data_IF_497808852135
#
_entry.id   IF_497808852135
#
_cell.length_a   1.000
_cell.length_b   1.000
_cell.length_c   1.000
_cell.angle_alpha   90.00
_cell.angle_beta   90.00
_cell.angle_gamma   90.00
#
_symmetry.space_group_name_H-M   'P 1'
#
loop_
_entity.id
_entity.type
_entity.pdbx_description
1 polymer ?
#
# COMPACT_ATOMS: atom_id res chain seq x y z
N UNK A 1 -58.23 8.71 10.16
CA UNK A 1 -57.05 7.64 10.86
C UNK A 1 -56.94 6.45 10.42
N UNK A 2 -57.47 6.20 9.82
CA UNK A 2 -57.18 4.58 9.21
C UNK A 2 -56.19 4.53 8.00
N UNK A 3 -55.67 5.07 7.19
CA UNK A 3 -54.86 5.68 5.94
C UNK A 3 -53.21 5.51 7.13
N UNK A 4 -53.31 6.12 7.85
CA UNK A 4 -51.90 6.31 8.51
C UNK A 4 -51.65 5.04 9.14
N UNK A 5 -52.24 4.55 9.49
CA UNK A 5 -51.63 3.11 10.09
C UNK A 5 -51.08 2.02 8.99
N UNK A 6 -52.28 2.13 8.20
CA UNK A 6 -51.56 1.20 6.91
C UNK A 6 -50.21 1.69 6.16
N UNK A 7 -50.25 3.11 6.10
CA UNK A 7 -49.02 2.81 5.62
C UNK A 7 -47.50 2.88 6.68
N UNK A 8 -47.59 2.89 7.86
CA UNK A 8 -46.61 2.71 9.17
C UNK A 8 -46.59 1.18 8.57
N UNK A 9 -47.75 0.31 9.32
CA UNK A 9 -47.45 -0.96 8.47
C UNK A 9 -47.17 -1.54 7.21
N UNK A 10 -47.16 -1.47 5.99
CA UNK A 10 -46.80 -1.18 4.94
C UNK A 10 -44.82 -0.86 4.89
N UNK A 11 -45.25 0.62 5.76
CA UNK A 11 -43.29 0.95 5.95
C UNK A 11 -42.28 -0.28 6.97
N UNK A 12 -42.81 -0.82 7.70
CA UNK A 12 -42.76 -1.87 8.78
C UNK A 12 -42.38 -3.14 8.47
N UNK A 13 -43.13 -3.74 6.96
CA UNK A 13 -43.17 -4.77 6.52
C UNK A 13 -42.39 -5.01 5.63
N UNK A 14 -41.96 -4.10 4.38
CA UNK A 14 -41.44 -3.70 3.73
C UNK A 14 -39.80 -3.16 4.29
N UNK A 15 -39.55 -2.91 5.32
CA UNK A 15 -38.33 -2.68 6.02
C UNK A 15 -37.97 -3.90 6.72
N UNK A 16 -38.74 -5.12 6.92
CA UNK A 16 -38.46 -6.43 7.55
C UNK A 16 -38.22 -7.39 6.83
N UNK A 17 -38.23 -6.73 4.84
CA UNK A 17 -38.15 -7.65 3.70
C UNK A 17 -37.15 -7.06 3.11
N UNK A 18 -36.50 -6.40 3.77
CA UNK A 18 -34.79 -6.21 3.21
C UNK A 18 -34.29 -7.18 3.30
N UNK A 19 -33.61 -7.94 2.96
CA UNK A 19 -32.23 -8.91 3.10
C UNK A 19 -31.76 -7.60 4.33
N UNK A 20 -30.88 -8.19 5.75
CA UNK A 20 -30.34 -7.29 6.43
C UNK A 20 -29.16 -7.63 5.84
N UNK A 21 -28.67 -6.66 5.39
CA UNK A 21 -27.09 -6.84 4.92
C UNK A 21 -26.43 -7.12 5.76
N UNK A 22 -25.35 -8.54 5.62
CA UNK A 22 -25.23 -9.48 6.40
C UNK A 22 -24.01 -8.84 6.88
N UNK A 23 -24.14 -8.44 8.31
CA UNK A 23 -22.78 -7.52 9.09
C UNK A 23 -21.87 -8.53 8.76
N UNK A 24 -21.14 -8.33 8.06
CA UNK A 24 -20.07 -9.09 7.45
C UNK A 24 -18.82 -8.96 8.93
N UNK A 25 -18.91 -9.80 9.42
CA UNK A 25 -18.09 -10.27 10.83
C UNK A 25 -16.61 -10.71 10.11
N UNK A 26 -15.37 -9.85 10.58
CA UNK A 26 -14.16 -9.55 10.12
C UNK A 26 -13.89 -11.21 10.92
N UNK A 27 -12.86 -12.10 10.22
CA UNK A 27 -12.47 -12.95 11.03
C UNK A 27 -11.03 -12.54 11.43
N UNK A 28 -10.34 -12.65 12.77
CA UNK A 28 -8.76 -12.56 13.72
C UNK A 28 -7.78 -12.60 12.89
N UNK A 29 -6.89 -11.29 12.64
CA UNK A 29 -6.01 -11.30 12.18
C UNK A 29 -4.89 -12.07 12.63
N UNK A 30 -3.93 -13.44 11.88
CA UNK A 30 -3.52 -14.11 12.35
C UNK A 30 -2.06 -13.08 12.66
N UNK A 31 -1.40 -13.42 13.69
CA UNK A 31 -0.25 -12.96 14.26
C UNK A 31 0.90 -13.60 14.12
N UNK A 32 1.10 -14.46 12.61
CA UNK A 32 2.13 -15.16 12.04
C UNK A 32 3.70 -13.89 11.12
N UNK A 33 4.50 -14.51 11.79
CA UNK A 33 5.98 -13.54 11.18
C UNK A 33 6.43 -14.63 10.17
N UNK A 34 6.62 -14.38 8.64
CA UNK A 34 5.69 -13.16 8.27
C UNK A 34 4.42 -14.14 7.96
N UNK A 35 3.86 -12.30 7.49
CA UNK A 35 2.24 -12.88 7.07
C UNK A 35 2.12 -14.12 6.27
N UNK A 36 1.32 -14.76 6.03
CA UNK A 36 0.58 -15.68 5.06
C UNK A 36 0.79 -14.84 3.47
N UNK A 37 1.12 -15.25 2.37
CA UNK A 37 0.82 -15.27 1.06
C UNK A 37 -0.44 -14.50 0.79
N UNK A 38 -1.16 -13.81 0.52
CA UNK A 38 -2.43 -13.52 -0.08
C UNK A 38 -2.24 -14.51 -1.50
N UNK A 39 -3.98 -14.08 -2.32
CA UNK A 39 -3.76 -14.71 -3.48
C UNK A 39 -2.68 -14.06 -4.12
N UNK A 40 -1.96 -14.92 -4.85
CA UNK A 40 -0.44 -14.38 -5.78
C UNK A 40 -1.00 -13.94 -7.16
N UNK A 41 -0.73 -12.98 -7.63
CA UNK A 41 -0.63 -12.26 -8.94
C UNK A 41 -0.20 -13.75 -10.26
N UNK A 42 -1.05 -13.47 -10.80
CA UNK A 42 -0.81 -14.36 -11.83
C UNK A 42 0.53 -13.85 -13.59
N UNK A 43 0.95 -14.68 -13.57
CA UNK A 43 2.23 -14.86 -14.27
C UNK A 43 1.88 -13.41 -15.49
N UNK A 44 2.21 -12.46 -15.65
CA UNK A 44 2.31 -11.54 -17.17
C UNK A 44 3.66 -11.63 -17.42
N UNK A 45 3.84 -10.82 -18.26
CA UNK A 45 5.08 -10.25 -19.06
C UNK A 45 5.32 -8.83 -18.50
N UNK A 46 6.44 -8.93 -17.63
CA UNK A 46 6.55 -8.03 -16.70
C UNK A 46 7.66 -7.23 -17.54
N UNK A 47 8.48 -7.31 -18.61
CA UNK A 47 8.97 -6.56 -19.76
C UNK A 47 8.43 -6.12 -20.78
N UNK A 48 6.92 -6.51 -20.85
CA UNK A 48 6.13 -5.95 -22.10
C UNK A 48 6.01 -4.17 -22.29
N UNK A 49 5.54 -3.65 -23.31
CA UNK A 49 5.69 -2.53 -23.35
C UNK A 49 4.11 -1.72 -22.55
N UNK A 50 4.76 -0.50 -21.97
CA UNK A 50 3.86 -0.01 -21.09
C UNK A 50 3.56 -0.26 -19.43
N UNK A 51 2.28 0.01 -18.53
CA UNK A 51 2.45 -0.09 -17.75
C UNK A 51 2.06 -1.83 -17.37
N UNK A 52 3.00 -2.22 -17.24
CA UNK A 52 2.47 -3.57 -16.83
C UNK A 52 1.58 -4.08 -15.77
N UNK A 53 1.53 -3.46 -15.08
CA UNK A 53 0.86 -3.36 -13.31
C UNK A 53 -1.15 -3.24 -14.26
N UNK A 54 -1.12 -2.97 -15.41
CA UNK A 54 -2.61 -2.62 -15.60
C UNK A 54 -3.06 -4.13 -16.05
N UNK A 55 -2.15 -5.17 -16.43
CA UNK A 55 -2.42 -6.48 -17.34
C UNK A 55 -3.08 -7.23 -16.07
N UNK A 56 -2.86 -7.19 -14.61
CA UNK A 56 -3.49 -7.38 -13.58
C UNK A 56 -4.89 -6.86 -13.12
N UNK A 57 -5.43 -5.73 -13.70
CA UNK A 57 -7.08 -5.73 -13.56
C UNK A 57 -7.96 -6.62 -12.81
N UNK A 58 -7.99 -7.70 -13.61
CA UNK A 58 -9.17 -9.10 -13.45
C UNK A 58 -8.28 -9.56 -12.01
N UNK A 59 -7.61 -10.03 -12.10
CA UNK A 59 -7.27 -9.95 -9.98
C UNK A 59 -7.18 -9.29 -9.01
N UNK A 60 -6.62 -8.32 -9.56
CA UNK A 60 -6.76 -6.70 -8.41
C UNK A 60 -8.16 -6.84 -7.86
N UNK A 61 -9.08 -6.92 -9.21
CA UNK A 61 -10.63 -6.28 -9.16
C UNK A 61 -11.35 -6.87 -7.51
N UNK A 62 -11.56 -8.80 -7.51
CA UNK A 62 -11.86 -9.05 -6.22
C UNK A 62 -11.45 -9.45 -5.04
N UNK A 63 -9.76 -8.68 -5.11
CA UNK A 63 -9.36 -8.15 -3.48
C UNK A 63 -9.59 -7.07 -3.32
N UNK A 64 -9.76 -6.13 -4.44
CA UNK A 64 -10.52 -4.61 -4.00
C UNK A 64 -11.48 -4.63 -3.50
N UNK A 65 -12.55 -5.51 -3.94
CA UNK A 65 -13.93 -5.73 -3.59
C UNK A 65 -13.75 -5.99 -2.28
N UNK A 66 -13.12 -6.86 -1.64
CA UNK A 66 -13.21 -7.37 -0.17
C UNK A 66 -11.62 -6.62 0.92
N UNK A 67 -11.21 -6.22 0.41
CA UNK A 67 -9.95 -5.30 1.28
C UNK A 67 -10.56 -3.89 1.08
N UNK A 68 -10.89 -3.03 0.16
CA UNK A 68 -11.13 -2.13 0.26
C UNK A 68 -9.69 -1.49 -0.16
N UNK A 69 -8.97 -1.49 -0.72
CA UNK A 69 -7.70 -1.16 -1.28
C UNK A 69 -7.99 -0.76 -2.42
N UNK A 70 -7.39 0.39 -3.18
CA UNK A 70 -7.69 0.93 -4.37
C UNK A 70 -6.96 -0.31 -5.58
N UNK A 71 -7.34 -0.14 -6.41
CA UNK A 71 -7.24 -1.55 -7.62
C UNK A 71 -6.17 -1.01 -8.14
N UNK A 72 -5.99 0.43 -8.41
CA UNK A 72 -4.54 0.58 -8.74
C UNK A 72 -3.05 0.52 -7.83
N UNK A 73 -3.49 0.76 -6.54
CA UNK A 73 -2.22 -0.09 -5.64
C UNK A 73 -2.67 -1.82 -5.31
N UNK A 74 -2.95 -2.34 -5.42
CA UNK A 74 -3.25 -3.54 -5.50
C UNK A 74 -2.08 -4.32 -7.01
N UNK A 75 -2.42 -3.54 -8.52
CA UNK A 75 -1.78 -3.74 -9.25
C UNK A 75 -0.77 -3.58 -8.75
N UNK A 76 0.02 -2.21 -8.44
CA UNK A 76 1.42 -1.96 -8.77
C UNK A 76 1.58 -2.93 -7.19
N UNK A 77 1.38 -3.36 -6.31
CA UNK A 77 1.53 -4.30 -5.45
C UNK A 77 2.51 -5.72 -5.87
N UNK A 78 0.94 -6.54 -6.83
CA UNK A 78 1.23 -7.69 -7.62
C UNK A 78 2.04 -7.43 -8.94
N UNK A 79 2.22 -6.50 -9.53
CA UNK A 79 3.57 -6.23 -10.35
C UNK A 79 4.57 -6.26 -10.27
N UNK A 80 5.30 -5.70 -8.92
CA UNK A 80 6.06 -5.12 -8.04
C UNK A 80 6.70 -6.60 -7.67
N UNK A 81 5.88 -7.51 -6.49
CA UNK A 81 6.18 -9.08 -6.29
C UNK A 81 6.47 -9.53 -7.81
N UNK A 82 5.85 -9.55 -9.08
CA UNK A 82 6.43 -10.26 -9.86
C UNK A 82 8.04 -9.94 -10.45
N UNK A 83 7.76 -8.77 -10.54
CA UNK A 83 9.60 -8.16 -10.98
C UNK A 83 10.18 -8.54 -9.61
N UNK A 84 10.08 -8.31 -8.76
CA UNK A 84 11.06 -8.62 -7.51
C UNK A 84 11.12 -10.30 -7.88
N UNK A 85 10.50 -11.05 -7.80
CA UNK A 85 10.67 -12.47 -8.48
C UNK A 85 11.41 -13.03 -9.24
N UNK A 86 11.84 -12.26 -10.31
CA UNK A 86 12.90 -12.19 -11.26
C UNK A 86 13.93 -11.45 -11.04
N UNK A 87 14.29 -9.98 -10.38
CA UNK A 87 15.04 -9.48 -10.57
C UNK A 87 15.85 -10.22 -8.70
N UNK A 88 15.05 -10.61 -7.89
CA UNK A 88 15.71 -10.98 -6.86
C UNK A 88 14.53 -12.68 -5.94
N UNK A 89 15.05 -13.45 -6.71
CA UNK A 89 14.64 -14.45 -6.70
C UNK A 89 14.19 -15.68 -5.35
N UNK A 90 15.53 -14.90 -4.47
CA UNK A 90 15.67 -15.70 -3.09
C UNK A 90 14.76 -14.94 -2.04
N UNK A 91 14.32 -13.47 -2.59
CA UNK A 91 13.72 -12.84 -1.76
C UNK A 91 12.60 -13.36 -1.28
N UNK A 92 11.67 -13.87 -2.52
CA UNK A 92 10.40 -14.34 -1.57
C UNK A 92 9.26 -13.33 -1.13
N UNK A 93 9.32 -12.17 -1.74
CA UNK A 93 8.47 -10.95 -1.16
C UNK A 93 7.40 -11.49 -2.02
N UNK A 94 6.23 -11.16 -1.12
CA UNK A 94 4.41 -11.09 -1.76
C UNK A 94 3.91 -9.80 -1.38
N UNK A 95 2.79 -9.55 -2.13
CA UNK A 95 2.39 -8.63 -2.63
C UNK A 95 1.91 -8.03 -1.24
N UNK A 96 1.16 -8.80 -0.23
CA UNK A 96 0.48 -8.19 0.71
C UNK A 96 1.38 -7.56 1.67
N UNK A 97 2.62 -8.12 1.43
CA UNK A 97 3.74 -7.14 2.60
C UNK A 97 3.94 -6.02 2.38
N UNK A 98 3.69 -5.48 1.12
CA UNK A 98 4.23 -4.13 0.28
C UNK A 98 2.78 -3.31 0.23
N UNK A 99 1.48 -4.04 0.40
CA UNK A 99 0.19 -3.34 0.58
C UNK A 99 0.41 -3.36 2.02
N UNK A 100 0.72 -3.77 3.24
CA UNK A 100 0.85 -3.54 4.86
C UNK A 100 1.61 -2.18 4.83
N UNK A 101 2.76 -2.03 4.34
CA UNK A 101 3.39 -1.08 3.82
C UNK A 101 2.74 0.56 3.54
N UNK A 102 2.08 0.23 2.39
CA UNK A 102 1.57 0.69 1.80
C UNK A 102 0.02 1.55 2.52
N UNK A 103 -0.49 0.76 3.31
CA UNK A 103 -1.57 1.18 4.29
C UNK A 103 -1.09 1.88 5.40
N UNK A 104 0.24 1.43 6.02
CA UNK A 104 0.76 2.28 7.18
C UNK A 104 1.15 3.36 6.82
N UNK A 105 1.96 3.72 5.79
CA UNK A 105 2.15 5.39 5.26
C UNK A 105 1.09 6.16 4.96
N UNK A 106 0.41 5.58 3.77
CA UNK A 106 -0.68 6.63 3.44
C UNK A 106 -2.22 6.08 3.01
N UNK A 107 -2.39 5.00 3.57
CA UNK A 107 -3.28 3.79 3.25
C UNK A 107 -3.74 3.82 1.82
N UNK A 108 -2.71 3.61 1.07
CA UNK A 108 -2.56 3.80 -0.61
C UNK A 108 -2.48 4.46 -1.06
N UNK A 109 -1.99 5.95 -0.81
CA UNK A 109 -2.18 7.23 -1.43
C UNK A 109 -3.67 8.12 -1.33
N UNK A 110 -3.78 7.80 -0.34
CA UNK A 110 -5.35 8.45 0.04
C UNK A 110 -5.37 9.31 1.14
N UNK A 111 -4.26 8.89 1.98
CA UNK A 111 -4.27 10.15 3.52
C UNK A 111 -3.02 11.15 2.39
N UNK A 112 -3.30 12.23 3.01
CA UNK A 112 -2.53 13.67 2.63
C UNK A 112 -1.84 14.21 3.74
N UNK A 113 -1.94 13.81 4.86
CA UNK A 113 -1.67 14.71 6.12
C UNK A 113 -2.55 15.24 6.10
N UNK A 114 -3.77 15.37 5.24
CA UNK A 114 -4.77 16.07 5.96
C UNK A 114 -6.21 15.64 5.90
N UNK A 115 -6.95 15.70 7.29
CA UNK A 115 -8.50 15.03 7.42
C UNK A 115 -8.97 15.39 6.59
N UNK A 116 -9.07 16.32 5.95
CA UNK A 116 -10.34 17.04 4.97
C UNK A 116 -9.57 17.16 3.75
N UNK A 117 -8.28 16.62 3.31
CA UNK A 117 -8.22 16.29 2.06
C UNK A 117 -8.07 15.33 1.73
N UNK A 118 -8.75 14.18 1.12
CA UNK A 118 -8.69 13.04 0.81
C UNK A 118 -7.99 12.98 -0.73
N UNK A 119 -6.35 12.12 -0.26
CA UNK A 119 -5.77 11.83 -2.11
C UNK A 119 -6.52 10.82 -2.66
N UNK A 120 -6.46 10.63 -4.39
CA UNK A 120 -6.70 9.37 -5.26
C UNK A 120 -5.40 9.14 -5.74
N UNK A 121 -5.06 7.77 -6.30
CA UNK A 121 -4.63 7.54 -7.13
C UNK A 121 -4.82 7.92 -8.70
N UNK A 122 -4.46 8.22 -9.60
CA UNK A 122 -5.09 8.55 -10.89
C UNK A 122 -5.10 7.58 -11.83
N UNK A 123 -5.91 7.54 -13.18
CA UNK A 123 -5.64 6.05 -13.78
C UNK A 123 -4.65 6.08 -14.03
N UNK A 124 -3.48 6.67 -13.95
CA UNK A 124 -1.92 6.36 -14.14
C UNK A 124 -1.13 5.90 -12.67
N UNK A 125 -1.61 6.09 -12.30
CA UNK A 125 -1.18 5.45 -10.56
C UNK A 125 -0.36 6.53 -10.16
N UNK A 126 -0.48 7.88 -10.04
CA UNK A 126 -0.18 8.85 -9.26
C UNK A 126 -0.94 9.83 -8.59
N UNK A 127 0.15 9.72 -7.43
CA UNK A 127 -0.96 10.28 -6.25
C UNK A 127 -1.27 11.65 -6.37
N UNK A 128 -2.72 11.92 -6.17
CA UNK A 128 -3.47 13.02 -6.41
C UNK A 128 -4.44 13.75 -5.34
N UNK A 129 -3.88 14.87 -4.65
CA UNK A 129 -2.40 15.79 -5.06
C UNK A 129 -1.20 15.30 -4.56
N UNK A 130 -0.12 15.50 -5.00
CA UNK A 130 0.83 14.58 -4.35
C UNK A 130 0.86 14.50 -3.06
N UNK A 131 1.44 13.49 -2.45
CA UNK A 131 1.71 13.45 -1.34
C UNK A 131 3.25 13.49 -0.34
N UNK A 132 3.33 15.29 0.28
CA UNK A 132 4.47 15.43 1.08
C UNK A 132 4.53 15.50 2.37
N UNK A 133 5.35 14.58 3.04
CA UNK A 133 5.56 14.78 4.42
C UNK A 133 5.67 15.51 5.21
N UNK A 134 5.87 15.55 6.21
CA UNK A 134 6.48 16.82 7.22
C UNK A 134 7.84 16.65 7.30
N UNK A 135 8.59 18.17 7.68
CA UNK A 135 9.86 18.27 7.26
C UNK A 135 10.46 17.03 8.50
N UNK A 136 11.91 16.67 8.09
CA UNK A 136 12.26 16.03 9.17
C UNK A 136 13.51 16.40 9.47
N UNK A 137 13.04 17.75 10.50
CA UNK A 137 13.60 19.03 11.50
C UNK A 137 14.07 18.60 12.68
N UNK A 138 13.53 17.19 13.27
CA UNK A 138 14.05 16.22 14.42
C UNK A 138 13.53 17.15 15.38
N UNK A 139 12.28 17.54 15.30
CA UNK A 139 10.87 17.82 16.34
C UNK A 139 10.40 16.73 16.80
N UNK A 140 9.75 17.09 17.80
CA UNK A 140 9.66 15.77 18.85
C UNK A 140 8.43 14.72 17.87
N UNK A 141 9.15 13.32 17.51
CA UNK A 141 8.40 12.44 16.36
C UNK A 141 9.18 12.06 14.98
N UNK A 142 9.89 13.06 14.83
CA UNK A 142 10.85 13.29 13.66
C UNK A 142 12.24 13.14 13.94
N UNK A 143 12.42 12.37 12.87
CA UNK A 143 13.77 12.11 12.55
C UNK A 143 14.50 13.37 12.02
N UNK A 144 15.82 14.13 12.29
CA UNK A 144 16.50 15.02 11.23
C UNK A 144 17.43 14.73 10.62
N UNK A 145 17.00 15.17 9.35
CA UNK A 145 17.64 14.65 8.25
C UNK A 145 17.67 15.84 7.36
N UNK A 146 18.46 16.28 7.15
CA UNK A 146 19.20 17.49 6.05
C UNK A 146 18.78 16.94 4.98
N UNK A 147 18.61 18.76 3.83
CA UNK A 147 18.25 17.88 2.66
C UNK A 147 19.06 17.62 1.62
N UNK A 148 19.23 15.88 0.94
CA UNK A 148 19.47 15.64 0.57
C UNK A 148 19.86 15.79 -1.57
N UNK A 149 18.38 16.44 -1.60
CA UNK A 149 18.62 16.29 -3.67
C UNK A 149 18.17 17.75 -3.55
N UNK A 150 18.63 19.08 -2.76
CA UNK A 150 18.12 20.10 -3.23
C UNK A 150 16.48 20.77 -3.29
N UNK A 151 15.75 19.69 -2.77
CA UNK A 151 13.81 20.27 -2.61
C UNK A 151 13.61 19.51 -4.09
N UNK A 152 14.15 18.73 -5.27
CA UNK A 152 13.57 18.36 -6.20
C UNK A 152 12.77 17.56 -6.29
N UNK A 153 12.55 16.31 -5.16
CA UNK A 153 11.42 15.51 -5.12
C UNK A 153 10.43 15.97 -3.76
N UNK A 154 10.87 16.47 -2.85
CA UNK A 154 9.81 17.16 -1.83
C UNK A 154 9.86 18.63 -1.46
N UNK A 155 10.14 19.61 -2.14
CA UNK A 155 10.21 21.36 -2.31
C UNK A 155 10.97 21.64 -1.42
N UNK A 156 11.13 20.87 -0.31
CA UNK A 156 12.33 21.43 0.70
C UNK A 156 13.75 21.69 0.97
N UNK A 157 14.58 22.40 0.65
CA UNK A 157 16.08 22.97 0.95
C UNK A 157 16.22 22.68 1.94
N UNK A 158 15.74 22.51 3.04
CA UNK A 158 16.80 22.62 4.68
C UNK A 158 16.58 21.12 5.01
N UNK A 159 15.76 20.40 4.73
CA UNK A 159 14.72 18.90 5.44
C UNK A 159 14.54 18.23 4.59
N UNK A 160 14.89 17.01 4.30
CA UNK A 160 13.72 16.08 3.33
C UNK A 160 12.69 16.04 3.98
N UNK A 161 11.99 15.76 3.56
CA UNK A 161 10.52 15.57 3.62
C UNK A 161 10.27 14.04 2.71
N UNK A 162 9.19 12.94 3.68
CA UNK A 162 9.01 11.51 2.70
C UNK A 162 7.75 12.21 1.39
N UNK A 163 8.06 11.26 0.84
CA UNK A 163 7.19 11.42 -0.29
C UNK A 163 6.44 10.33 -0.76
N UNK A 164 5.15 10.90 -1.44
CA UNK A 164 4.31 9.34 -2.19
C UNK A 164 4.32 8.47 -1.66
N UNK A 165 3.26 7.90 -2.17
CA UNK A 165 2.04 6.74 -1.52
C UNK A 165 2.90 5.96 -0.66
N UNK A 166 3.81 5.62 -0.88
CA UNK A 166 5.33 4.77 -0.02
C UNK A 166 5.86 5.90 1.10
N UNK A 167 6.05 6.61 0.98
CA UNK A 167 6.65 7.69 1.74
C UNK A 167 8.32 7.55 2.00
N UNK A 168 8.75 7.67 0.80
CA UNK A 168 9.95 7.96 0.42
C UNK A 168 10.81 8.36 1.15
N UNK A 169 12.05 8.80 1.84
CA UNK A 169 12.85 10.07 1.68
C UNK A 169 13.71 10.42 0.73
N UNK A 170 14.15 11.08 0.14
CA UNK A 170 14.95 11.58 -1.37
C UNK A 170 16.08 10.51 -1.29
N UNK A 171 16.78 10.49 -0.38
CA UNK A 171 18.52 9.96 -0.69
C UNK A 171 17.62 8.66 -0.73
N UNK A 172 17.18 7.59 -0.34
CA UNK A 172 16.31 6.49 -0.20
C UNK A 172 15.46 6.24 -1.48
N UNK A 173 14.98 7.05 -2.01
CA UNK A 173 14.52 6.85 -3.51
C UNK A 173 15.37 6.99 -4.64
N UNK A 174 16.73 7.87 -4.38
CA UNK A 174 17.55 7.82 -5.28
C UNK A 174 18.16 6.88 -5.52
N UNK A 175 18.17 5.89 -4.24
CA UNK A 175 19.18 4.87 -4.51
C UNK A 175 17.97 3.40 -4.64
N UNK A 176 16.96 3.34 -4.08
CA UNK A 176 16.14 2.38 -4.66
C UNK A 176 14.83 2.48 -5.59
N UNK A 177 14.62 3.46 -5.80
CA UNK A 177 13.83 3.52 -7.21
C UNK A 177 14.20 3.08 -8.51
N UNK A 178 13.17 2.61 -8.81
CA UNK A 178 13.12 2.04 -10.15
C UNK A 178 11.58 2.41 -10.68
N UNK A 179 11.90 2.37 -12.82
CA UNK A 179 11.31 2.50 -13.54
C UNK A 179 10.40 1.14 -13.25
N UNK A 180 8.32 1.39 -12.59
CA UNK A 180 7.73 -0.17 -13.13
C UNK A 180 6.79 0.19 -13.60
N UNK A 181 6.64 1.60 -13.68
CA UNK A 181 5.52 1.90 -14.98
C UNK A 181 5.65 2.21 -16.73
N UNK A 182 7.32 1.68 -16.92
CA UNK A 182 7.32 1.95 -18.18
C UNK A 182 7.87 3.50 -19.02
N UNK A 183 7.51 4.52 -17.94
CA UNK A 183 7.81 5.92 -18.78
C UNK A 183 9.06 6.34 -19.07
N UNK A 184 9.90 5.59 -18.64
CA UNK A 184 11.56 5.48 -18.59
C UNK A 184 11.92 6.51 -17.07
N UNK A 185 11.28 6.80 -16.24
CA UNK A 185 11.57 8.12 -15.44
C UNK A 185 10.93 7.18 -14.08
N UNK A 186 11.96 7.03 -12.92
CA UNK A 186 11.93 6.63 -12.09
C UNK A 186 10.52 7.99 -10.85
N UNK A 187 9.56 7.78 -10.77
CA UNK A 187 9.08 8.86 -9.52
C UNK A 187 8.06 8.56 -8.20
N UNK A 188 8.56 8.88 -7.28
CA UNK A 188 7.71 8.59 -5.68
C UNK A 188 6.33 8.55 -5.50
N UNK A 189 5.57 9.76 -6.32
CA UNK A 189 4.32 10.27 -6.34
C UNK A 189 3.82 8.86 -7.73
N UNK A 190 4.80 8.39 -7.92
CA UNK A 190 3.65 6.74 -8.74
C UNK A 190 3.87 6.01 -8.01
N UNK A 191 2.87 4.96 -7.78
CA UNK A 191 2.14 3.89 -7.04
C UNK A 191 3.31 2.94 -7.61
N UNK A 192 3.37 2.02 -9.14
CA UNK A 192 4.35 1.86 -9.16
C UNK A 192 5.27 1.59 -8.85
N UNK A 193 6.42 2.87 -9.41
CA UNK A 193 7.66 2.82 -8.55
C UNK A 193 7.99 2.97 -7.46
N UNK A 194 7.29 3.77 -7.04
CA UNK A 194 7.22 3.58 -5.54
C UNK A 194 6.90 2.05 -4.47
N UNK A 195 6.10 0.96 -4.98
CA UNK A 195 5.82 -0.14 -5.14
C UNK A 195 7.47 -1.03 -5.35
N UNK A 196 7.79 -0.81 -6.06
CA UNK A 196 9.36 -1.50 -7.11
C UNK A 196 10.53 -0.59 -6.14
N UNK A 197 10.21 0.25 -5.84
CA UNK A 197 11.10 1.13 -4.63
C UNK A 197 11.43 0.18 -3.37
N UNK A 198 10.24 0.10 -2.73
CA UNK A 198 10.09 -0.73 -1.57
C UNK A 198 10.63 -2.53 -1.86
N UNK A 199 10.06 -2.75 -2.60
CA UNK A 199 10.70 -4.07 -3.22
C UNK A 199 11.94 -4.20 -3.01
N UNK A 200 12.68 -3.27 -3.96
CA UNK A 200 13.93 -3.72 -4.20
C UNK A 200 14.95 -3.03 -2.65
N UNK A 201 14.34 -2.23 -1.60
CA UNK A 201 14.74 -2.03 -0.58
C UNK A 201 14.51 -3.72 0.32
N UNK A 202 13.22 -4.05 0.83
CA UNK A 202 13.05 -5.16 1.52
C UNK A 202 14.34 -5.91 0.49
N UNK A 203 14.41 -6.27 -0.22
CA UNK A 203 15.07 -7.61 -1.13
C UNK A 203 16.40 -7.35 -1.24
N UNK A 204 16.93 -6.05 -0.66
CA UNK A 204 18.59 -5.82 -0.34
C UNK A 204 19.06 -6.67 0.63
N UNK A 205 20.08 -6.28 0.55
CA UNK A 205 21.41 -7.77 1.05
C UNK A 205 21.04 -8.82 1.65
N UNK A 206 20.17 -9.29 0.58
CA UNK A 206 20.23 -10.77 0.68
C UNK A 206 19.34 -11.99 1.28
N UNK A 207 18.32 -10.58 1.53
CA UNK A 207 17.44 -11.77 2.49
C UNK A 207 16.28 -12.48 1.65
N UNK A 208 15.40 -13.44 2.95
CA UNK A 208 14.81 -14.17 2.31
C UNK A 208 13.27 -13.90 3.08
N UNK A 209 12.62 -13.36 2.72
CA UNK A 209 11.26 -12.29 3.14
C UNK A 209 10.09 -13.79 3.63
N UNK A 210 10.68 -15.09 3.52
CA UNK A 210 9.56 -16.01 4.05
C UNK A 210 10.54 -16.25 5.03
N UNK A 211 11.44 -16.36 5.95
CA UNK A 211 12.19 -16.43 6.85
C UNK A 211 11.88 -15.31 8.64
N UNK A 212 11.71 -15.60 9.21
CA UNK A 212 10.83 -14.15 10.47
C UNK A 212 12.01 -13.49 10.85
N UNK A 213 13.50 -13.64 10.68
CA UNK A 213 13.91 -12.58 11.05
C UNK A 213 14.46 -11.73 10.40
N UNK A 214 14.20 -11.95 8.82
CA UNK A 214 14.86 -11.62 7.89
C UNK A 214 14.02 -10.33 7.04
N UNK A 215 12.20 -11.38 7.56
CA UNK A 215 10.86 -10.21 7.04
C UNK A 215 11.28 -8.85 8.30
N UNK A 216 11.57 -9.51 9.04
CA UNK A 216 11.22 -8.18 10.23
C UNK A 216 12.26 -7.09 10.04
N UNK A 217 13.58 -8.00 9.82
CA UNK A 217 15.20 -6.75 9.48
C UNK A 217 14.57 -6.08 8.38
N UNK A 218 14.04 -6.21 7.14
CA UNK A 218 13.56 -5.54 5.90
C UNK A 218 12.40 -4.57 6.45
N UNK A 219 11.45 -5.29 7.29
CA UNK A 219 10.45 -4.09 7.74
C UNK A 219 11.08 -3.11 8.44
N UNK A 220 11.98 -3.28 9.75
CA UNK A 220 12.62 -2.26 10.40
C UNK A 220 13.94 -1.34 9.62
N UNK A 221 14.45 -2.16 8.62
CA UNK A 221 14.77 -1.13 7.34
C UNK A 221 14.26 -0.02 6.75
N UNK A 222 13.12 0.38 6.35
CA UNK A 222 12.15 0.61 6.05
C UNK A 222 11.78 1.26 7.06
N UNK A 223 11.46 1.62 8.22
CA UNK A 223 11.12 2.58 9.43
C UNK A 223 11.72 1.82 10.67
N UNK A 224 12.38 1.84 11.32
CA UNK A 224 13.21 1.30 12.58
C UNK A 224 12.42 2.04 13.85
N UNK A 225 10.89 1.23 13.78
CA UNK A 225 10.23 0.59 14.91
C UNK A 225 9.39 -0.64 14.97
N UNK A 226 9.47 -0.99 16.07
CA UNK A 226 8.70 -2.32 16.38
C UNK A 226 6.98 -2.10 16.11
N UNK A 227 6.25 -0.76 16.90
CA UNK A 227 5.27 -0.69 16.44
C UNK A 227 4.72 -0.40 15.14
N UNK A 228 5.92 -0.01 14.26
CA UNK A 228 5.47 -0.22 12.94
C UNK A 228 5.47 -1.97 11.98
N UNK A 229 6.79 -2.57 12.90
CA UNK A 229 6.70 -4.24 12.38
C UNK A 229 5.14 -4.42 12.49
N UNK A 230 4.44 -4.16 13.93
CA UNK A 230 3.55 -4.71 14.16
C UNK A 230 2.57 -4.27 13.08
N UNK A 231 2.10 -2.89 13.15
CA UNK A 231 1.09 -2.43 12.37
C UNK A 231 0.81 -2.79 10.39
N UNK A 232 2.99 -3.25 9.78
CA UNK A 232 2.48 -3.72 8.45
C UNK A 232 1.76 -5.09 8.52
N UNK A 233 2.52 -5.96 9.77
CA UNK A 233 2.86 -7.75 9.80
C UNK A 233 1.03 -7.73 9.84
N UNK A 234 -0.24 -6.95 10.51
CA UNK A 234 -1.45 -7.00 11.31
C UNK A 234 -2.05 -6.52 9.84
N UNK A 235 -1.92 -5.31 8.94
CA UNK A 235 -2.55 -5.18 7.65
C UNK A 235 -2.31 -6.23 6.68
N UNK A 236 -0.97 -6.89 6.16
CA UNK A 236 -0.51 -7.64 5.62
C UNK A 236 -1.62 -9.14 6.12
N UNK A 237 -1.22 -9.13 6.84
CA UNK A 237 -1.95 -10.60 7.25
C UNK A 237 -3.85 -10.71 6.99
N UNK A 238 -4.03 -9.48 7.17
CA UNK A 238 -5.55 -8.90 6.85
C UNK A 238 -5.81 -9.29 5.40
N UNK A 239 -4.98 -8.50 4.45
CA UNK A 239 -4.74 -8.59 3.23
C UNK A 239 -4.96 -10.25 2.44
N UNK A 240 -3.92 -10.78 3.04
CA UNK A 240 -3.88 -12.28 3.16
C UNK A 240 -5.10 -12.93 2.93
N UNK A 241 -6.19 -12.31 4.43
CA UNK A 241 -7.40 -13.65 4.24
C UNK A 241 -8.40 -12.67 3.70
N UNK A 242 -8.30 -12.13 2.48
CA UNK A 242 -9.23 -10.84 2.25
C UNK A 242 -10.66 -10.23 2.95
N UNK A 243 -9.86 -9.48 3.75
CA UNK A 243 -10.80 -8.49 4.13
C UNK A 243 -9.81 -7.13 4.44
N UNK A 244 -10.27 -6.01 4.83
CA UNK A 244 -9.78 -4.58 4.88
C UNK A 244 -8.40 -4.53 6.50
N UNK A 245 -7.86 -3.94 6.59
CA UNK A 245 -6.67 -3.78 7.40
C UNK A 245 -7.63 -2.43 8.57
N UNK A 246 -7.35 -2.94 9.60
CA UNK A 246 -8.22 -2.21 10.65
C UNK A 246 -6.81 -1.19 11.36
N UNK A 247 -7.53 -0.47 12.04
CA UNK A 247 -6.38 0.39 12.62
C UNK A 247 -6.14 -0.03 14.27
#
# INVERSE_FOLDING_TARGET
MAIVLVVVLVGWVLSALRPGAAVRSWQPVPDNVPPQAGTPPPLIDVHGPGRTADLLADWASPIAAETYVDPQALRAYGNAELIAREAWPECNLVWNTLAGIGWVETRHGTYTGDALTRGKLDPNGYATPPIVGPALDGSPGFARIEDTDGGHLDGDTEFDRAVGPMQFIPESFEKYGRDANGNGVPEPQQIDDAALAAANLLCSGGRDLSVPEDWTQAILSYNNSNDYVVKVRDAAAAYAIPQPAVR
#
